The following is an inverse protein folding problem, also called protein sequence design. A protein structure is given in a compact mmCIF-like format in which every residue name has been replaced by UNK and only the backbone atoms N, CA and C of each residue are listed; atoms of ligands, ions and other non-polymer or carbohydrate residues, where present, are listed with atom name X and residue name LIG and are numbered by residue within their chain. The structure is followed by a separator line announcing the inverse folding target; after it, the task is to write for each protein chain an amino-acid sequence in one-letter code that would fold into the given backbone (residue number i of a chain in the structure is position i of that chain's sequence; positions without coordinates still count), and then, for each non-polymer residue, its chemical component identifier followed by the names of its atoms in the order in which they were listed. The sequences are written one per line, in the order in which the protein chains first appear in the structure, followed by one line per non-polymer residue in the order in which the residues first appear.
data_IF_929097681152
#
_entry.id   IF_929097681152
#
_cell.length_a   1.000
_cell.length_b   1.000
_cell.length_c   1.000
_cell.angle_alpha   90.00
_cell.angle_beta   90.00
_cell.angle_gamma   90.00
#
_symmetry.space_group_name_H-M   'P 1'
#
loop_
_entity.id
_entity.type
_entity.pdbx_description
1 polymer ?
#
# COMPACT_ATOMS: atom_id res chain seq x y z
N UNK A 1 6.29 22.31 24.04
CA UNK A 1 5.99 20.76 24.08
C UNK A 1 6.70 20.72 26.11
N UNK A 2 7.33 21.12 26.30
CA UNK A 2 7.37 20.92 28.17
C UNK A 2 6.40 20.92 28.72
N UNK A 3 5.61 22.27 28.58
CA UNK A 3 4.18 22.88 28.95
C UNK A 3 2.95 21.96 28.63
N UNK A 4 3.16 21.14 27.32
CA UNK A 4 2.12 20.29 27.12
C UNK A 4 2.08 18.96 27.80
N UNK A 5 3.49 18.42 28.11
CA UNK A 5 3.95 17.36 28.74
C UNK A 5 3.58 17.34 30.21
N UNK A 6 3.99 18.62 30.77
CA UNK A 6 3.14 19.01 32.42
C UNK A 6 1.87 18.75 32.17
N UNK A 7 0.90 19.73 31.39
CA UNK A 7 -0.24 19.30 31.65
C UNK A 7 -1.28 17.95 31.66
N UNK A 8 -0.34 17.47 30.56
CA UNK A 8 -1.07 15.81 29.93
C UNK A 8 -0.88 15.12 31.32
N UNK A 9 0.46 15.33 32.16
CA UNK A 9 0.65 14.01 33.34
C UNK A 9 -0.16 14.43 34.59
N UNK A 10 -1.08 15.48 34.42
CA UNK A 10 -1.70 16.13 35.70
C UNK A 10 -2.65 14.29 35.96
N UNK A 11 -3.36 14.26 36.84
CA UNK A 11 -4.66 13.65 37.36
C UNK A 11 -6.12 14.28 37.69
N UNK A 12 -6.71 14.41 37.21
CA UNK A 12 -6.66 13.83 35.38
C UNK A 12 -6.20 14.72 34.88
N UNK A 13 -5.92 14.71 33.30
CA UNK A 13 -5.14 15.09 32.68
C UNK A 13 -5.61 16.13 31.72
N UNK A 14 -5.16 17.50 32.02
CA UNK A 14 -5.12 18.80 31.60
C UNK A 14 -4.90 19.19 29.98
N UNK A 15 -6.58 19.07 29.03
CA UNK A 15 -6.46 19.37 27.85
C UNK A 15 -6.32 21.20 27.28
N UNK A 16 -5.34 21.63 26.78
CA UNK A 16 -5.72 22.85 26.89
C UNK A 16 -6.82 23.33 25.50
N UNK A 17 -6.84 22.61 24.60
CA UNK A 17 -7.79 22.44 23.21
C UNK A 17 -7.86 23.55 22.32
N UNK A 18 -6.99 24.84 22.72
CA UNK A 18 -7.18 26.30 21.96
C UNK A 18 -5.64 26.78 21.73
N UNK A 19 -4.39 25.65 21.38
CA UNK A 19 -3.41 26.13 20.74
C UNK A 19 -3.54 26.61 19.46
N UNK A 20 -2.89 28.44 19.09
CA UNK A 20 -3.01 28.61 18.20
C UNK A 20 -1.55 30.07 18.49
N UNK A 21 -1.50 30.48 17.40
CA UNK A 21 -0.46 31.50 17.67
C UNK A 21 -1.00 32.76 18.91
N UNK A 22 -2.03 33.09 18.74
CA UNK A 22 -2.67 33.74 19.71
C UNK A 22 -2.45 34.18 21.19
N UNK A 23 -2.29 32.71 21.06
CA UNK A 23 -2.23 32.30 22.68
C UNK A 23 -0.61 31.52 23.27
N UNK A 24 0.12 31.68 22.32
CA UNK A 24 1.69 31.71 22.88
C UNK A 24 2.40 33.28 22.80
N UNK A 25 2.71 33.41 23.72
CA UNK A 25 3.95 34.84 24.07
C UNK A 25 5.04 34.29 24.03
N UNK A 26 5.64 34.97 23.01
CA UNK A 26 7.42 35.36 23.32
C UNK A 26 7.92 36.41 24.59
N UNK A 27 8.55 35.55 25.71
CA UNK A 27 8.75 36.72 26.75
C UNK A 27 10.00 37.26 26.59
N UNK A 28 10.26 37.79 27.33
CA UNK A 28 11.77 38.58 27.80
C UNK A 28 12.48 37.90 28.00
N UNK A 29 12.40 36.52 28.93
CA UNK A 29 13.35 35.55 28.97
C UNK A 29 13.63 34.47 27.84
N UNK A 30 13.18 35.33 26.68
CA UNK A 30 13.43 34.07 25.64
C UNK A 30 12.58 33.16 25.65
N UNK A 31 11.69 32.47 26.58
CA UNK A 31 11.08 31.82 26.45
C UNK A 31 9.46 32.16 26.05
N UNK A 32 8.75 30.89 25.11
CA UNK A 32 7.61 31.13 24.97
C UNK A 32 6.99 30.64 26.23
N UNK A 33 5.49 31.05 26.33
CA UNK A 33 4.66 31.31 27.28
C UNK A 33 3.25 30.79 26.59
N UNK A 34 2.29 30.10 27.16
CA UNK A 34 1.06 29.37 26.57
C UNK A 34 -0.36 30.18 27.71
N UNK A 35 -0.75 30.47 27.31
CA UNK A 35 -1.57 31.84 28.19
C UNK A 35 -3.25 31.26 27.27
N UNK A 36 -4.17 31.72 28.11
CA UNK A 36 -5.69 31.53 27.61
C UNK A 36 -5.79 29.97 28.04
N UNK A 37 -6.29 29.66 29.46
CA UNK A 37 -6.68 28.37 29.85
C UNK A 37 -8.44 28.67 29.73
N UNK A 38 -8.77 29.42 29.28
CA UNK A 38 -10.34 29.49 29.11
C UNK A 38 -11.07 28.08 28.18
N UNK A 39 -10.32 27.51 27.57
CA UNK A 39 -10.92 26.61 27.22
C UNK A 39 -10.64 24.78 27.69
N UNK A 40 -9.73 24.84 28.48
CA UNK A 40 -9.20 23.68 29.52
C UNK A 40 -10.57 23.32 30.18
N UNK A 41 -10.69 21.67 29.76
CA UNK A 41 -11.11 20.88 30.74
C UNK A 41 -10.27 19.52 31.71
N UNK A 42 -10.75 19.57 32.87
CA UNK A 42 -10.49 18.34 33.45
C UNK A 42 -10.76 17.04 33.14
N UNK A 43 -11.87 16.90 32.42
CA UNK A 43 -12.57 15.64 32.13
C UNK A 43 -12.91 15.81 30.74
N UNK A 44 -12.69 14.26 30.19
CA UNK A 44 -13.96 14.03 29.21
C UNK A 44 -15.15 13.20 29.23
N UNK A 45 -16.40 14.19 29.35
CA UNK A 45 -17.39 13.95 29.87
C UNK A 45 -17.47 12.61 29.18
N UNK A 46 -18.97 11.88 30.18
CA UNK A 46 -19.60 10.40 29.85
C UNK A 46 -19.71 10.57 28.10
N UNK A 47 -19.76 9.68 27.19
CA UNK A 47 -20.23 9.34 26.06
C UNK A 47 -21.52 9.77 26.13
N UNK A 48 -22.37 10.69 25.23
CA UNK A 48 -23.74 11.22 25.36
C UNK A 48 -23.79 12.13 25.87
N UNK A 49 -22.74 13.70 26.23
CA UNK A 49 -23.11 14.75 26.80
C UNK A 49 -22.86 15.47 25.82
N UNK A 50 -23.90 16.48 25.60
CA UNK A 50 -23.84 17.58 24.79
C UNK A 50 -22.40 18.47 24.70
N UNK A 51 -21.58 18.61 23.76
CA UNK A 51 -20.19 19.29 23.83
C UNK A 51 -20.51 21.05 23.29
N UNK A 52 -19.89 21.85 24.00
CA UNK A 52 -19.91 22.94 23.31
C UNK A 52 -18.29 22.79 22.72
N UNK A 53 -18.18 22.81 20.61
CA UNK A 53 -17.40 22.77 20.49
C UNK A 53 -16.88 24.05 20.53
N UNK A 54 -15.94 23.94 21.51
CA UNK A 54 -14.46 24.84 21.42
C UNK A 54 -13.09 24.57 20.26
N UNK A 55 -12.71 25.42 20.20
CA UNK A 55 -11.74 25.40 18.90
C UNK A 55 -11.95 26.45 17.69
N UNK A 56 -10.14 26.67 17.14
CA UNK A 56 -10.20 27.71 15.98
C UNK A 56 -9.87 26.45 15.01
N UNK A 57 -10.92 27.29 14.41
CA UNK A 57 -11.02 26.76 12.54
C UNK A 57 -9.42 26.62 12.14
N UNK A 58 -9.13 25.28 11.54
CA UNK A 58 -7.82 25.49 10.62
C UNK A 58 -6.81 24.78 11.99
N UNK A 59 -7.06 24.98 13.43
CA UNK A 59 -6.22 24.34 13.97
C UNK A 59 -7.05 23.64 15.01
N UNK A 60 -7.92 23.30 14.87
CA UNK A 60 -8.30 21.95 15.99
C UNK A 60 -8.33 20.76 14.94
N UNK A 61 -8.60 19.93 15.54
CA UNK A 61 -8.30 18.66 14.77
C UNK A 61 -9.98 17.99 14.92
N UNK A 62 -10.53 17.52 13.93
CA UNK A 62 -11.81 16.37 13.81
C UNK A 62 -11.89 15.90 14.78
N UNK A 63 -11.70 15.05 16.16
CA UNK A 63 -11.78 14.20 16.79
C UNK A 63 -12.57 15.57 17.95
N UNK A 64 -11.78 16.66 18.32
CA UNK A 64 -12.13 17.27 19.53
C UNK A 64 -13.34 18.26 18.84
N UNK A 65 -13.56 18.29 17.35
CA UNK A 65 -15.01 18.71 16.69
C UNK A 65 -16.16 17.62 17.37
N UNK A 66 -15.94 16.48 17.45
CA UNK A 66 -16.79 15.30 17.60
C UNK A 66 -16.58 15.48 19.25
N UNK A 67 -16.24 16.07 20.06
CA UNK A 67 -16.12 15.95 21.41
C UNK A 67 -14.84 15.44 22.14
N UNK A 68 -14.34 14.23 21.61
CA UNK A 68 -12.87 13.30 21.78
C UNK A 68 -11.86 13.82 21.80
N UNK A 69 -11.54 14.97 22.75
CA UNK A 69 -10.30 15.81 22.84
C UNK A 69 -9.35 14.83 23.19
N UNK A 70 -8.18 14.46 23.42
CA UNK A 70 -7.14 13.97 23.96
C UNK A 70 -5.44 14.74 23.89
N UNK A 71 -4.79 14.19 24.83
CA UNK A 71 -3.36 14.96 24.63
C UNK A 71 -3.25 15.03 22.70
N UNK A 72 -2.93 13.86 22.38
CA UNK A 72 -2.67 13.95 20.94
C UNK A 72 -3.19 15.28 20.00
N UNK A 73 -4.65 15.87 20.34
CA UNK A 73 -5.47 16.74 19.96
C UNK A 73 -4.72 18.02 20.23
N UNK A 74 -4.10 18.44 21.50
CA UNK A 74 -3.04 19.76 21.22
C UNK A 74 -1.46 19.85 20.68
N UNK A 75 -1.13 18.53 19.99
CA UNK A 75 -0.22 18.28 19.72
C UNK A 75 -0.56 18.51 18.35
N UNK A 76 -1.71 18.30 17.42
CA UNK A 76 -1.97 18.68 16.24
C UNK A 76 -1.79 19.86 16.04
N UNK A 77 -3.03 20.68 16.95
CA UNK A 77 -3.22 22.24 17.10
C UNK A 77 -1.70 22.87 17.23
N UNK A 78 -0.62 22.16 17.94
CA UNK A 78 0.83 22.77 18.33
C UNK A 78 1.20 22.47 16.81
N UNK A 79 1.07 21.71 15.69
CA UNK A 79 1.40 21.03 14.75
C UNK A 79 1.30 21.98 13.70
N UNK A 80 -0.27 22.45 13.60
CA UNK A 80 -0.92 23.41 12.87
C UNK A 80 -0.36 24.62 13.01
N UNK A 81 -0.43 25.01 14.07
CA UNK A 81 0.30 26.43 14.81
C UNK A 81 1.90 26.61 14.18
N UNK A 82 2.61 26.02 14.11
CA UNK A 82 3.81 25.73 14.00
C UNK A 82 3.95 26.15 12.77
N UNK A 83 2.98 25.20 11.81
CA UNK A 83 3.38 25.21 9.99
C UNK A 83 3.06 26.51 10.03
N UNK A 84 1.96 27.39 10.70
CA UNK A 84 1.43 28.55 10.41
C UNK A 84 2.00 29.36 10.57
N UNK A 85 3.66 29.49 11.55
CA UNK A 85 4.62 30.51 11.82
C UNK A 85 5.38 30.09 10.79
N UNK A 86 5.84 28.72 10.31
CA UNK A 86 6.59 28.65 9.22
C UNK A 86 6.42 29.35 7.89
N UNK A 87 5.26 29.00 7.59
CA UNK A 87 4.58 29.31 6.15
C UNK A 87 4.13 30.92 6.22
N UNK A 88 3.85 31.27 7.07
CA UNK A 88 2.90 32.53 7.33
C UNK A 88 1.20 32.43 6.22
N UNK A 89 0.88 31.30 6.45
CA UNK A 89 -0.37 30.97 6.03
C UNK A 89 -1.30 30.79 6.84
N UNK A 90 -2.74 30.58 7.06
CA UNK A 90 -3.38 29.96 8.09
C UNK A 90 -3.31 28.76 7.66
N UNK A 91 -3.54 27.78 8.34
CA UNK A 91 -4.10 25.87 8.41
C UNK A 91 -4.75 25.83 7.35
N UNK A 92 -5.88 26.37 7.74
CA UNK A 92 -7.29 26.11 6.75
C UNK A 92 -7.05 26.46 5.50
N UNK A 93 -6.40 27.68 5.28
CA UNK A 93 -6.16 28.18 3.72
C UNK A 93 -4.98 27.17 3.01
N UNK A 94 -4.36 25.90 3.32
CA UNK A 94 -3.24 25.07 3.11
C UNK A 94 -3.67 24.08 2.26
N UNK A 95 -3.42 23.43 1.27
CA UNK A 95 -3.49 22.78 0.49
C UNK A 95 -3.96 21.51 1.51
N UNK A 96 -4.89 20.32 1.24
CA UNK A 96 -5.05 19.44 1.98
C UNK A 96 -4.76 18.14 0.82
N UNK A 97 -4.67 17.20 1.59
CA UNK A 97 -4.71 15.59 0.66
C UNK A 97 -5.20 15.13 2.02
N UNK A 98 -6.50 14.11 1.31
CA UNK A 98 -6.81 13.17 2.64
C UNK A 98 -6.90 13.56 3.83
N UNK A 99 -7.35 14.42 4.15
CA UNK A 99 -7.50 15.48 5.25
C UNK A 99 -5.99 16.13 6.28
N UNK A 100 -4.85 15.40 5.61
CA UNK A 100 -3.20 16.23 6.11
C UNK A 100 -3.26 17.44 5.46
N UNK A 101 -2.90 18.42 6.33
CA UNK A 101 -2.31 19.71 5.51
C UNK A 101 -0.86 19.51 4.68
N UNK A 102 -0.46 19.97 3.69
CA UNK A 102 0.62 19.73 2.65
C UNK A 102 0.98 21.39 2.62
N UNK A 103 2.07 21.69 3.18
CA UNK A 103 3.20 22.46 3.76
C UNK A 103 4.24 22.63 3.15
N UNK A 104 5.22 21.36 2.80
CA UNK A 104 6.37 21.38 1.79
C UNK A 104 6.36 22.51 0.73
N UNK A 105 6.27 23.26 -0.35
CA UNK A 105 6.13 23.66 -1.01
C UNK A 105 5.44 24.96 -0.84
N UNK A 106 5.01 25.33 0.69
CA UNK A 106 5.03 26.48 1.14
C UNK A 106 5.96 27.56 2.08
N UNK A 107 6.89 26.56 2.39
CA UNK A 107 7.79 26.90 3.49
C UNK A 107 9.25 28.00 3.13
N UNK A 108 8.84 29.02 4.13
CA UNK A 108 9.83 30.31 3.93
C UNK A 108 11.39 29.82 3.54
N UNK A 109 11.58 28.65 4.12
CA UNK A 109 12.97 28.98 4.91
C UNK A 109 13.11 27.45 4.75
N UNK A 110 14.36 26.79 4.33
CA UNK A 110 15.03 25.16 4.16
C UNK A 110 15.15 24.82 5.88
N UNK A 111 13.85 23.80 6.39
CA UNK A 111 13.89 23.65 8.11
C UNK A 111 14.85 22.29 7.45
N UNK A 112 15.40 21.85 8.50
CA UNK A 112 16.24 20.36 8.84
C UNK A 112 14.77 19.58 8.30
N UNK A 113 15.52 18.72 7.51
CA UNK A 113 14.28 17.31 6.98
C UNK A 113 13.41 16.55 7.97
N UNK A 114 14.31 16.33 9.09
CA UNK A 114 13.71 15.74 11.20
C UNK A 114 12.97 16.69 11.28
N UNK A 115 12.50 18.05 10.79
CA UNK A 115 11.57 19.03 11.84
C UNK A 115 10.33 18.93 11.08
N UNK A 116 10.66 18.56 9.53
CA UNK A 116 9.68 18.45 8.77
C UNK A 116 8.58 17.21 8.95
N UNK A 117 9.46 16.17 9.04
CA UNK A 117 8.50 14.85 9.50
C UNK A 117 8.04 14.77 10.39
N UNK A 118 8.82 15.46 11.51
CA UNK A 118 8.35 15.70 12.90
C UNK A 118 6.91 16.53 13.14
N UNK A 119 6.98 17.79 12.27
CA UNK A 119 5.77 18.31 11.79
C UNK A 119 4.46 17.78 11.16
N UNK A 120 5.17 16.92 10.12
CA UNK A 120 4.06 16.22 9.31
C UNK A 120 3.38 14.95 10.28
N UNK A 121 4.19 14.17 11.53
CA UNK A 121 3.51 13.63 12.02
C UNK A 121 3.23 14.14 13.49
N UNK A 122 2.79 15.35 13.73
CA UNK A 122 2.29 16.27 14.52
C UNK A 122 0.76 16.41 14.06
N UNK A 123 0.61 16.83 12.48
CA UNK A 123 -0.27 17.28 12.00
C UNK A 123 -1.14 16.27 11.52
N UNK A 124 -0.74 14.60 11.80
CA UNK A 124 -1.37 14.01 11.55
C UNK A 124 -2.97 13.30 11.20
N UNK A 125 -3.86 13.15 10.37
CA UNK A 125 -5.03 13.58 10.91
C UNK A 125 -5.62 12.20 11.77
N UNK A 126 -5.04 10.66 11.57
CA UNK A 126 -5.33 9.86 12.33
C UNK A 126 -4.73 9.69 13.75
N UNK A 127 -5.47 9.68 14.48
CA UNK A 127 -4.54 9.28 15.92
C UNK A 127 -3.61 8.25 15.74
N UNK A 128 -3.80 7.34 14.93
CA UNK A 128 -3.00 6.00 15.17
C UNK A 128 -1.57 6.34 14.68
N UNK A 129 -1.54 7.40 13.78
CA UNK A 129 -0.21 8.01 13.03
C UNK A 129 0.24 8.74 13.74
N UNK A 130 -0.31 9.85 14.59
CA UNK A 130 0.42 11.01 15.50
C UNK A 130 1.07 10.61 16.66
N UNK A 131 2.08 11.36 17.06
CA UNK A 131 2.49 11.01 18.46
C UNK A 131 1.35 11.14 19.75
N UNK A 132 1.43 10.04 20.34
CA UNK A 132 0.54 9.55 20.89
C UNK A 132 0.48 10.67 22.68
N UNK A 133 1.83 11.30 22.59
CA UNK A 133 2.48 11.84 24.28
C UNK A 133 3.49 12.69 23.43
N UNK A 134 3.04 14.77 23.81
CA UNK A 134 4.28 15.70 24.27
C UNK A 134 5.64 14.73 24.73
N UNK A 135 6.06 13.82 25.39
CA UNK A 135 7.38 13.45 25.49
C UNK A 135 7.79 12.85 24.43
N UNK A 136 6.83 12.12 23.59
CA UNK A 136 7.62 11.38 22.93
C UNK A 136 7.56 12.26 20.95
N UNK A 137 6.68 13.21 21.18
CA UNK A 137 6.97 14.40 20.28
C UNK A 137 8.54 15.02 20.87
N UNK A 138 8.76 15.50 21.99
CA UNK A 138 9.90 15.92 22.27
C UNK A 138 11.25 15.34 22.45
N UNK A 139 11.23 13.96 22.72
CA UNK A 139 12.21 12.65 22.25
C UNK A 139 12.91 12.56 20.90
N UNK A 140 11.50 12.31 19.74
CA UNK A 140 12.03 12.40 18.85
C UNK A 140 12.66 13.59 18.26
N UNK A 141 12.54 15.17 18.93
CA UNK A 141 13.52 16.17 18.34
C UNK A 141 14.47 15.89 19.05
N UNK A 142 15.10 14.95 20.30
CA UNK A 142 16.31 15.51 21.34
C UNK A 142 17.06 14.19 20.39
N UNK A 143 16.16 13.40 20.40
CA UNK A 143 17.10 12.00 19.63
C UNK A 143 18.30 12.52 18.39
N UNK A 144 19.70 12.32 19.25
CA UNK A 144 19.94 12.45 17.87
C UNK A 144 20.10 11.97 16.69
N UNK A 145 20.12 12.22 14.72
CA UNK A 145 19.84 11.52 13.97
C UNK A 145 21.15 10.83 14.37
N UNK A 146 21.32 9.67 14.76
CA UNK A 146 22.49 8.73 14.52
C UNK A 146 22.81 9.05 13.07
N UNK A 147 23.73 9.46 12.82
CA UNK A 147 24.60 9.65 11.65
C UNK A 147 24.30 8.69 10.71
N UNK A 148 22.84 8.01 9.65
CA UNK A 148 23.23 7.04 9.26
C UNK A 148 24.35 6.27 8.95
N UNK A 149 24.68 5.46 9.59
CA UNK A 149 26.04 4.70 10.24
C UNK A 149 27.54 5.32 8.56
N UNK A 150 27.65 5.99 8.76
CA UNK A 150 28.36 6.06 7.22
C UNK A 150 28.78 5.02 6.50
N UNK A 151 27.69 5.38 5.51
CA UNK A 151 27.23 3.97 4.68
C UNK A 151 28.48 3.89 3.69
N UNK A 152 29.27 3.34 4.14
CA UNK A 152 29.93 2.10 3.18
C UNK A 152 28.49 1.95 2.49
N UNK A 153 28.67 1.81 1.13
CA UNK A 153 27.17 2.21 -0.08
C UNK A 153 27.05 0.43 0.08
N UNK A 154 26.00 -0.15 0.88
CA UNK A 154 25.66 -1.32 1.01
C UNK A 154 24.48 -0.29 0.47
N UNK A 155 24.47 -0.56 -0.82
CA UNK A 155 22.51 -0.56 -1.49
C UNK A 155 22.11 -0.93 -0.98
N UNK A 156 20.60 -0.26 -0.46
CA UNK A 156 19.52 -0.86 -0.04
C UNK A 156 19.33 -2.38 -0.74
N UNK A 157 18.88 -3.49 0.54
CA UNK A 157 18.58 -4.29 -0.13
C UNK A 157 16.84 -3.86 -0.63
N UNK A 158 16.87 -3.16 -2.06
CA UNK A 158 15.92 -3.02 -2.95
C UNK A 158 15.84 -4.74 -3.30
N UNK A 159 14.30 -4.75 -3.29
CA UNK A 159 14.15 -5.86 -3.73
C UNK A 159 14.15 -5.58 -5.32
N UNK A 160 14.32 -4.19 -5.92
CA UNK A 160 14.30 -4.00 -7.10
C UNK A 160 15.85 -3.81 -7.19
N UNK A 161 16.30 -5.31 -8.46
CA UNK A 161 17.85 -5.02 -9.00
C UNK A 161 17.72 -4.23 -10.06
N UNK A 162 18.66 -3.57 -10.03
CA UNK A 162 19.23 -2.13 -10.58
C UNK A 162 20.82 -2.72 -11.48
N UNK A 163 20.84 -2.96 -12.74
CA UNK A 163 21.96 -3.03 -13.16
C UNK A 163 22.40 -1.88 -14.19
N UNK A 164 23.76 -1.05 -14.36
CA UNK A 164 23.76 -0.34 -15.18
C UNK A 164 24.96 -0.09 -15.88
N UNK A 165 25.21 -0.14 -17.12
CA UNK A 165 26.88 0.21 -17.71
C UNK A 165 26.32 1.50 -18.46
N UNK A 166 27.34 1.61 -19.04
CA UNK A 166 27.59 3.00 -20.38
C UNK A 166 26.38 2.35 -21.27
N UNK A 167 26.00 0.84 -21.75
CA UNK A 167 25.41 0.74 -22.54
C UNK A 167 24.12 0.71 -22.76
N UNK A 168 23.73 -0.29 -21.20
CA UNK A 168 22.24 -0.62 -20.90
C UNK A 168 22.07 -0.18 -19.68
N UNK A 169 21.06 0.02 -19.19
CA UNK A 169 20.39 0.15 -17.50
C UNK A 169 19.09 -1.43 -17.45
N UNK A 170 19.49 -2.00 -16.95
CA UNK A 170 18.66 -2.95 -16.41
C UNK A 170 17.74 -3.20 -15.31
N UNK A 171 16.63 -2.86 -15.15
CA UNK A 171 15.70 -2.72 -13.49
C UNK A 171 14.72 -4.18 -13.29
N UNK A 172 15.11 -5.06 -12.28
CA UNK A 172 14.16 -6.03 -11.94
C UNK A 172 13.58 -5.23 -11.06
N UNK A 173 12.04 -5.85 -10.86
CA UNK A 173 11.21 -5.20 -9.89
C UNK A 173 9.99 -6.39 -9.27
N UNK A 174 11.04 -7.40 -8.69
CA UNK A 174 10.57 -8.43 -8.43
C UNK A 174 8.97 -7.91 -7.61
N UNK A 175 8.17 -9.23 -7.34
CA UNK A 175 6.87 -9.38 -7.35
C UNK A 175 6.97 -9.65 -5.14
N UNK A 176 6.08 -8.58 -4.86
CA UNK A 176 6.30 -8.36 -3.61
C UNK A 176 4.65 -9.38 -2.72
N UNK A 177 4.52 -10.55 -3.90
CA UNK A 177 3.80 -11.51 -3.27
C UNK A 177 5.13 -12.94 -3.68
N UNK A 178 5.85 -12.69 -2.74
CA UNK A 178 6.38 -13.84 -2.23
C UNK A 178 5.63 -14.72 -1.66
N UNK A 179 5.62 -16.04 -3.17
CA UNK A 179 4.96 -16.88 -2.48
C UNK A 179 5.67 -18.20 -1.94
N UNK A 180 6.48 -17.66 -0.77
CA UNK A 180 7.40 -19.30 -0.52
C UNK A 180 6.18 -19.86 -0.07
N UNK A 181 5.17 -20.04 0.17
CA UNK A 181 3.92 -20.31 0.74
C UNK A 181 3.11 -20.85 -0.12
N UNK A 182 2.76 -20.79 -1.71
CA UNK A 182 2.26 -21.40 -2.44
C UNK A 182 2.75 -22.23 -3.80
N UNK A 183 4.45 -22.09 -4.14
CA UNK A 183 5.08 -22.61 -4.62
C UNK A 183 5.19 -23.87 -4.49
N UNK A 184 5.55 -24.56 -3.33
CA UNK A 184 5.02 -26.52 -3.08
C UNK A 184 3.71 -26.88 -3.70
N UNK A 185 2.62 -26.01 -3.31
CA UNK A 185 1.79 -26.01 -3.66
C UNK A 185 1.16 -26.02 -4.54
N UNK A 186 1.65 -24.85 -5.41
CA UNK A 186 1.50 -25.19 -6.99
C UNK A 186 2.04 -26.32 -7.99
N UNK A 187 3.27 -26.10 -7.11
CA UNK A 187 3.92 -27.70 -7.54
C UNK A 187 3.49 -28.78 -7.58
N UNK A 188 2.49 -28.95 -6.36
CA UNK A 188 1.89 -30.20 -6.07
C UNK A 188 0.94 -30.41 -6.59
N UNK A 189 0.20 -29.21 -6.81
CA UNK A 189 -1.08 -29.46 -7.95
C UNK A 189 -0.82 -29.68 -9.35
N UNK A 190 0.17 -28.98 -9.80
CA UNK A 190 0.53 -28.74 -11.54
C UNK A 190 1.05 -30.20 -11.95
N UNK A 191 1.83 -30.87 -10.74
CA UNK A 191 2.20 -32.29 -11.25
C UNK A 191 1.08 -33.54 -10.53
N UNK A 192 0.70 -33.35 -10.29
CA UNK A 192 -0.74 -33.93 -9.59
C UNK A 192 -1.58 -33.88 -10.90
N UNK A 193 -1.79 -32.81 -11.75
CA UNK A 193 -2.53 -32.44 -12.73
C UNK A 193 -1.77 -32.98 -13.84
N UNK A 194 -0.52 -32.99 -14.21
CA UNK A 194 0.06 -33.80 -15.06
C UNK A 194 -0.48 -34.92 -15.08
N UNK A 195 0.22 -35.39 -13.77
CA UNK A 195 0.46 -36.97 -13.59
C UNK A 195 -1.35 -37.98 -13.74
N UNK A 196 -2.65 -37.06 -13.54
CA UNK A 196 -3.95 -37.32 -13.77
C UNK A 196 -3.99 -37.64 -15.01
N UNK A 197 -3.63 -36.49 -15.88
CA UNK A 197 -3.96 -36.32 -17.00
C UNK A 197 -2.96 -37.56 -17.81
N UNK A 198 -1.61 -37.85 -17.71
CA UNK A 198 -1.36 -38.77 -18.35
C UNK A 198 -1.81 -39.68 -17.86
N UNK A 199 -1.89 -40.00 -16.79
CA UNK A 199 -2.94 -41.55 -15.96
C UNK A 199 -3.82 -41.93 -16.89
N UNK A 200 -4.76 -40.49 -17.33
CA UNK A 200 -6.11 -41.45 -17.51
C UNK A 200 -5.76 -41.53 -19.57
N UNK A 201 -4.61 -40.42 -19.88
CA UNK A 201 -4.46 -40.90 -21.25
C UNK A 201 -3.72 -42.36 -21.42
N UNK A 202 -3.23 -42.97 -20.36
CA UNK A 202 -2.45 -43.95 -20.25
C UNK A 202 -3.34 -45.30 -20.22
N UNK A 203 -4.51 -44.69 -20.02
CA UNK A 203 -5.25 -46.29 -19.68
C UNK A 203 -6.21 -46.77 -21.38
N UNK A 204 -5.55 -48.09 -21.10
CA UNK A 204 -6.50 -48.63 -22.33
C UNK A 204 -7.84 -48.69 -22.66
N UNK A 205 -8.57 -48.00 -24.05
CA UNK A 205 -10.12 -47.70 -23.93
C UNK A 205 -10.69 -48.65 -23.54
N UNK A 206 -10.18 -50.23 -23.80
CA UNK A 206 -11.59 -50.78 -22.88
C UNK A 206 -11.69 -50.49 -21.59
N UNK A 207 -10.65 -50.36 -20.66
CA UNK A 207 -11.00 -50.16 -19.04
C UNK A 207 -11.71 -48.39 -18.84
N UNK A 208 -11.12 -47.76 -19.94
CA UNK A 208 -12.13 -46.11 -19.99
C UNK A 208 -13.61 -46.32 -20.50
N UNK A 209 -13.67 -47.36 -21.09
CA UNK A 209 -15.13 -47.82 -21.68
C UNK A 209 -15.73 -48.57 -20.69
N UNK A 210 -15.06 -49.36 -19.66
CA UNK A 210 -16.16 -50.26 -18.46
C UNK A 210 -15.93 -49.06 -17.35
N UNK A 211 -14.87 -48.07 -17.14
CA UNK A 211 -15.43 -47.35 -16.03
C UNK A 211 -16.59 -46.51 -16.87
N UNK A 212 -16.60 -45.78 -17.32
CA UNK A 212 -18.09 -44.84 -18.20
C UNK A 212 -19.29 -45.97 -18.37
N UNK A 213 -19.29 -46.80 -18.46
CA UNK A 213 -20.30 -48.56 -18.68
C UNK A 213 -20.92 -48.47 -16.61
N UNK A 214 -19.82 -48.79 -16.05
CA UNK A 214 -20.44 -49.04 -15.10
C UNK A 214 -20.44 -47.69 -14.28
N UNK A 215 -20.49 -46.63 -14.53
CA UNK A 215 -21.05 -45.10 -14.20
C UNK A 215 -22.32 -45.30 -14.11
N UNK A 216 -22.59 -45.24 -15.99
CA UNK A 216 -23.83 -45.75 -16.25
C UNK A 216 -24.93 -46.33 -15.95
N UNK A 217 -24.40 -47.33 -15.44
CA UNK A 217 -25.09 -48.32 -15.18
C UNK A 217 -25.27 -48.42 -13.24
N UNK A 218 -24.64 -47.91 -12.55
CA UNK A 218 -24.66 -47.04 -11.07
C UNK A 218 -25.78 -46.08 -11.26
N UNK A 219 -25.72 -45.10 -12.02
CA UNK A 219 -26.87 -44.16 -12.50
C UNK A 219 -28.10 -44.51 -12.75
N UNK A 220 -28.18 -45.44 -14.03
CA UNK A 220 -29.74 -46.31 -14.21
C UNK A 220 -29.77 -47.00 -12.85
N UNK A 221 -29.23 -47.57 -12.20
CA UNK A 221 -29.75 -48.62 -10.84
C UNK A 221 -29.87 -47.45 -10.10
N UNK A 222 -29.07 -46.00 -9.29
CA UNK A 222 -29.75 -45.51 -8.60
C UNK A 222 -31.24 -44.82 -9.17
N UNK A 223 -31.51 -44.82 -10.58
CA UNK A 223 -32.67 -44.27 -10.85
C UNK A 223 -34.09 -45.03 -10.95
N UNK A 224 -33.88 -46.03 -10.65
CA UNK A 224 -34.65 -47.42 -10.80
C UNK A 224 -35.08 -47.99 -9.54
N UNK A 225 -34.13 -47.54 -8.26
CA UNK A 225 -34.40 -47.73 -6.91
C UNK A 225 -36.16 -46.84 -6.03
N UNK A 226 -36.69 -47.48 -5.49
CA UNK A 226 -37.60 -46.70 -4.80
C UNK A 226 -37.19 -45.84 -3.96
N UNK A 227 -37.99 -44.72 -3.86
CA UNK A 227 -37.08 -43.48 -3.29
C UNK A 227 -37.08 -43.70 -1.60
N UNK A 228 -37.74 -44.44 -1.09
CA UNK A 228 -37.34 -44.61 0.37
C UNK A 228 -35.64 -45.76 0.58
N UNK A 229 -35.43 -46.14 -0.14
CA UNK A 229 -34.11 -47.09 -0.26
C UNK A 229 -32.88 -46.05 -0.90
N UNK A 230 -33.50 -45.24 -2.05
CA UNK A 230 -32.41 -44.54 -2.46
C UNK A 230 -32.26 -43.69 -1.30
N UNK A 231 -32.81 -43.03 -0.77
CA UNK A 231 -32.34 -41.93 0.77
C UNK A 231 -31.78 -42.61 1.57
N UNK A 232 -32.13 -43.95 1.60
CA UNK A 232 -31.34 -44.36 2.51
C UNK A 232 -30.02 -44.63 2.73
N UNK A 233 -29.69 -45.32 1.34
CA UNK A 233 -28.33 -45.63 0.51
C UNK A 233 -28.07 -44.58 0.43
N UNK A 234 -28.63 -43.32 0.06
CA UNK A 234 -27.92 -42.51 -0.23
C UNK A 234 -26.86 -41.43 1.25
N UNK A 235 -27.93 -41.64 2.27
CA UNK A 235 -27.51 -41.22 3.43
C UNK A 235 -25.86 -42.02 4.12
N UNK A 236 -26.48 -43.46 3.93
CA UNK A 236 -25.28 -44.44 4.05
C UNK A 236 -24.05 -43.91 3.55
N UNK A 237 -23.69 -43.88 1.67
CA UNK A 237 -22.40 -43.68 1.25
C UNK A 237 -22.43 -42.24 1.34
N UNK A 238 -23.05 -41.51 2.20
CA UNK A 238 -22.54 -39.93 2.31
C UNK A 238 -22.00 -40.29 3.59
N UNK A 239 -22.25 -41.10 4.39
CA UNK A 239 -22.18 -41.23 5.99
C UNK A 239 -20.66 -42.19 5.93
N UNK A 240 -20.33 -43.40 5.35
CA UNK A 240 -19.55 -43.99 5.12
C UNK A 240 -18.24 -43.72 4.28
N UNK A 241 -18.63 -43.01 2.91
CA UNK A 241 -17.73 -42.69 1.79
C UNK A 241 -17.26 -40.90 2.04
N UNK A 242 -18.49 -40.38 2.04
CA UNK A 242 -18.57 -38.82 2.41
C UNK A 242 -18.00 -38.60 3.48
N UNK A 243 -17.94 -39.07 4.98
CA UNK A 243 -18.05 -38.47 5.74
C UNK A 243 -15.95 -38.31 6.42
N UNK A 244 -15.36 -39.88 5.53
CA UNK A 244 -14.08 -39.41 5.71
C UNK A 244 -13.60 -38.89 4.55
N UNK A 245 -13.92 -39.04 3.43
CA UNK A 245 -13.67 -38.00 2.07
C UNK A 245 -14.16 -36.05 2.74
N UNK A 246 -15.12 -35.93 3.16
CA UNK A 246 -15.31 -34.68 3.78
C UNK A 246 -14.53 -34.36 5.11
N UNK A 247 -14.15 -35.29 5.89
CA UNK A 247 -12.69 -34.40 6.58
C UNK A 247 -12.04 -34.17 5.70
N UNK A 248 -11.42 -35.32 4.84
CA UNK A 248 -10.16 -35.19 3.85
C UNK A 248 -10.12 -33.82 2.84
N UNK A 249 -11.64 -33.17 2.91
CA UNK A 249 -11.95 -32.44 2.09
C UNK A 249 -12.04 -30.98 2.56
N UNK A 250 -12.58 -31.34 4.31
CA UNK A 250 -12.71 -30.15 4.80
C UNK A 250 -11.41 -29.59 5.47
N UNK A 251 -10.25 -30.37 4.93
CA UNK A 251 -8.87 -29.61 4.91
C UNK A 251 -8.50 -29.13 3.49
N UNK A 252 -9.31 -29.35 2.38
CA UNK A 252 -8.92 -29.17 0.80
C UNK A 252 -9.92 -27.78 0.95
N UNK A 253 -10.73 -27.13 1.57
CA UNK A 253 -12.01 -25.94 0.81
C UNK A 253 -10.45 -24.65 1.03
N UNK A 254 -9.85 -24.52 1.73
CA UNK A 254 -8.71 -23.62 1.96
C UNK A 254 -8.06 -23.79 0.40
N UNK A 255 -7.17 -24.96 0.03
CA UNK A 255 -6.50 -25.06 -1.08
C UNK A 255 -7.64 -24.78 -2.16
N UNK A 256 -8.60 -24.86 -2.23
CA UNK A 256 -9.73 -25.12 -3.63
C UNK A 256 -10.93 -23.78 -3.59
N UNK A 257 -10.85 -23.24 -2.45
CA UNK A 257 -11.45 -21.49 -2.49
C UNK A 257 -10.26 -20.84 -2.62
N UNK A 258 -9.27 -21.24 -1.95
CA UNK A 258 -7.98 -19.81 -2.62
C UNK A 258 -7.89 -20.39 -3.87
N UNK A 259 -8.00 -21.61 -4.88
CA UNK A 259 -7.59 -21.82 -6.46
C UNK A 259 -8.61 -21.38 -7.17
N UNK A 260 -9.87 -21.29 -6.57
CA UNK A 260 -11.24 -20.47 -7.22
C UNK A 260 -11.43 -19.20 -7.07
N UNK A 261 -11.03 -18.52 -5.89
CA UNK A 261 -10.37 -17.12 -5.88
C UNK A 261 -9.46 -16.45 -6.81
N UNK A 262 -7.98 -17.44 -6.81
CA UNK A 262 -6.71 -16.71 -7.43
C UNK A 262 -7.54 -17.65 -8.82
N UNK A 263 -8.32 -18.37 -9.46
CA UNK A 263 -8.33 -18.75 -10.78
C UNK A 263 -9.69 -18.17 -11.52
N UNK A 264 -10.58 -17.63 -10.38
CA UNK A 264 -11.84 -16.85 -11.02
C UNK A 264 -11.66 -15.67 -11.27
N UNK A 265 -10.43 -15.10 -10.58
CA UNK A 265 -10.94 -13.59 -10.38
C UNK A 265 -9.79 -12.74 -11.17
N UNK A 266 -9.65 -13.61 -12.51
CA UNK A 266 -8.72 -13.09 -13.72
C UNK A 266 -7.48 -12.41 -13.02
N UNK A 267 -6.67 -12.77 -11.94
CA UNK A 267 -6.10 -12.24 -11.50
C UNK A 267 -4.25 -12.59 -12.12
N UNK A 268 -4.45 -12.14 -12.75
CA UNK A 268 -2.72 -11.63 -13.51
C UNK A 268 -1.92 -11.85 -12.56
N UNK A 269 -1.08 -12.45 -11.83
CA UNK A 269 -0.47 -12.64 -10.51
C UNK A 269 1.06 -12.02 -11.41
N UNK A 270 1.51 -11.12 -11.63
CA UNK A 270 2.71 -10.69 -12.19
C UNK A 270 3.41 -11.32 -11.59
N UNK A 271 4.53 -12.03 -11.72
CA UNK A 271 5.51 -12.55 -10.75
C UNK A 271 7.17 -11.45 -10.95
N UNK A 272 7.35 -11.16 -12.09
CA UNK A 272 8.50 -9.61 -11.92
C UNK A 272 7.87 -8.20 -12.93
N UNK A 273 8.16 -7.51 -13.43
CA UNK A 273 8.86 -6.54 -14.42
C UNK A 273 9.99 -6.88 -14.21
N UNK A 274 10.30 -6.50 -15.97
CA UNK A 274 11.83 -6.15 -16.17
C UNK A 274 11.48 -4.87 -16.89
N UNK A 275 12.45 -3.97 -16.80
CA UNK A 275 12.53 -2.97 -16.84
C UNK A 275 14.04 -2.91 -18.14
N UNK A 276 14.62 -2.78 -19.60
CA UNK A 276 15.53 -2.60 -20.04
C UNK A 276 15.29 -1.68 -21.45
N UNK A 277 16.93 -0.95 -21.03
CA UNK A 277 17.10 0.26 -21.75
C UNK A 277 18.39 0.12 -22.68
N UNK A 278 18.53 0.41 -23.83
CA UNK A 278 19.36 0.37 -24.24
C UNK A 278 20.16 2.02 -24.85
N UNK A 279 21.12 2.45 -25.80
CA UNK A 279 21.51 3.83 -25.91
C UNK A 279 19.87 4.01 -26.69
N UNK A 280 19.32 3.18 -27.63
CA UNK A 280 17.99 3.80 -28.17
C UNK A 280 16.77 3.13 -28.74
N UNK A 281 16.41 2.21 -27.38
CA UNK A 281 15.16 1.45 -27.06
C UNK A 281 15.16 1.25 -25.71
N UNK A 282 14.09 0.82 -25.35
CA UNK A 282 13.41 0.22 -24.23
C UNK A 282 12.86 -0.87 -24.46
N UNK A 283 12.52 -1.58 -23.71
CA UNK A 283 11.70 -2.41 -23.62
C UNK A 283 11.35 -2.85 -22.03
N UNK A 284 9.73 -3.34 -21.54
CA UNK A 284 9.25 -3.61 -20.36
C UNK A 284 8.20 -4.58 -20.55
N UNK A 285 8.94 -6.01 -19.67
CA UNK A 285 8.23 -7.21 -20.26
C UNK A 285 7.99 -7.27 -18.75
N UNK A 286 6.78 -7.74 -18.85
CA UNK A 286 5.88 -7.94 -17.42
C UNK A 286 5.82 -9.98 -17.07
N UNK A 287 6.54 -10.32 -16.57
CA UNK A 287 6.86 -11.43 -16.25
C UNK A 287 5.40 -12.05 -15.83
N UNK A 288 4.31 -13.04 -16.29
CA UNK A 288 3.45 -13.93 -15.70
C UNK A 288 3.35 -15.08 -16.22
N UNK A 289 2.89 -16.01 -14.79
CA UNK A 289 2.93 -17.77 -15.55
C UNK A 289 1.98 -17.89 -16.58
N UNK A 290 0.85 -17.45 -17.22
CA UNK A 290 0.18 -17.67 -18.24
C UNK A 290 0.24 -16.81 -18.78
N UNK A 291 0.46 -15.99 -19.37
CA UNK A 291 0.83 -14.86 -20.60
C UNK A 291 1.53 -13.54 -20.24
N UNK A 292 2.74 -14.04 -20.45
CA UNK A 292 4.14 -12.70 -20.58
C UNK A 292 3.74 -11.62 -21.80
N UNK A 293 3.81 -10.66 -21.21
CA UNK A 293 3.52 -9.13 -21.91
C UNK A 293 5.06 -8.68 -22.63
N UNK A 294 4.99 -8.04 -22.80
CA UNK A 294 6.38 -7.79 -23.89
C UNK A 294 5.90 -6.21 -24.39
N UNK A 295 6.47 -5.08 -24.30
CA UNK A 295 6.35 -3.88 -24.76
C UNK A 295 7.41 -3.09 -25.24
N UNK A 296 7.85 -2.91 -26.22
CA UNK A 296 8.86 -2.08 -27.44
C UNK A 296 8.81 -1.36 -27.84
N UNK A 297 10.04 0.24 -27.87
CA UNK A 297 9.66 1.19 -28.32
C UNK A 297 11.13 1.75 -28.47
N UNK A 298 11.59 3.09 -29.11
CA UNK A 298 12.59 3.94 -29.30
C UNK A 298 12.84 4.31 -28.21
N UNK A 299 14.12 4.98 -27.47
CA UNK A 299 13.62 6.30 -26.21
C UNK A 299 13.06 7.13 -26.73
N UNK A 300 13.20 7.83 -27.67
CA UNK A 300 13.13 9.24 -28.14
C UNK A 300 11.39 9.46 -28.42
N UNK A 301 10.65 8.35 -27.97
CA UNK A 301 9.03 8.01 -28.00
C UNK A 301 8.68 8.24 -26.83
N UNK A 302 9.64 8.30 -25.54
CA UNK A 302 9.24 8.63 -24.04
C UNK A 302 9.07 10.14 -24.23
N UNK A 303 8.07 10.54 -23.85
CA UNK A 303 7.67 11.76 -23.18
C UNK A 303 7.71 12.51 -22.01
N UNK A 304 7.64 11.72 -21.21
CA UNK A 304 7.37 11.87 -19.75
C UNK A 304 7.24 10.23 -18.77
N UNK A 305 7.96 10.74 -17.48
CA UNK A 305 7.64 9.85 -16.40
C UNK A 305 7.56 10.24 -15.18
N UNK A 306 6.22 9.69 -14.84
CA UNK A 306 5.29 10.45 -14.03
C UNK A 306 5.53 10.00 -12.60
N UNK A 307 5.34 9.62 -11.33
CA UNK A 307 4.42 9.24 -10.19
C UNK A 307 2.96 9.73 -10.24
N UNK A 308 2.49 8.57 -10.64
CA UNK A 308 0.86 9.08 -10.39
C UNK A 308 -0.17 7.58 -9.17
N UNK A 309 -1.40 8.10 -9.22
CA UNK A 309 -1.94 6.85 -8.48
C UNK A 309 -2.78 6.17 -9.39
N UNK A 310 -2.35 5.12 -9.07
CA UNK A 310 -2.51 4.11 -10.04
C UNK A 310 -4.05 3.27 -8.84
N UNK A 311 -5.32 3.04 -9.74
CA UNK A 311 -6.50 1.84 -9.06
C UNK A 311 -5.98 0.13 -9.04
N UNK A 312 -6.31 -0.14 -8.39
CA UNK A 312 -6.02 -1.84 -8.45
C UNK A 312 -7.42 -2.01 -9.40
N UNK A 313 -7.54 -3.03 -9.16
CA UNK A 313 -8.96 -4.02 -10.45
C UNK A 313 -10.35 -3.83 -8.93
N UNK A 314 -9.34 -4.28 -7.54
CA UNK A 314 -10.26 -3.91 -6.08
C UNK A 314 -10.65 -2.78 -5.94
N UNK A 315 -10.03 -1.73 -6.39
CA UNK A 315 -10.50 -0.30 -6.14
C UNK A 315 -9.56 0.43 -5.21
N UNK A 316 -8.51 0.04 -4.93
CA UNK A 316 -7.42 0.42 -4.05
C UNK A 316 -6.67 1.32 -5.28
N UNK A 317 -6.09 2.54 -4.19
CA UNK A 317 -5.42 3.22 -4.73
C UNK A 317 -3.49 3.20 -4.30
N UNK A 318 -2.88 3.16 -5.48
CA UNK A 318 -1.24 2.70 -5.09
C UNK A 318 -0.31 3.43 -5.76
N UNK A 319 0.39 4.06 -5.25
CA UNK A 319 1.67 5.07 -6.30
C UNK A 319 2.13 3.85 -7.03
N UNK A 320 2.29 4.31 -8.38
CA UNK A 320 2.80 3.76 -9.61
C UNK A 320 4.05 4.72 -10.35
N UNK A 321 4.52 4.14 -11.19
CA UNK A 321 5.57 4.88 -12.22
C UNK A 321 4.44 4.65 -13.18
N UNK A 322 4.24 6.07 -14.00
CA UNK A 322 3.67 6.00 -15.17
C UNK A 322 4.83 6.52 -16.64
N UNK A 323 5.36 5.77 -17.32
CA UNK A 323 5.97 6.11 -18.13
C UNK A 323 5.13 6.46 -20.03
N UNK A 324 5.08 7.55 -20.26
CA UNK A 324 4.40 7.83 -21.29
C UNK A 324 5.00 8.05 -22.53
N UNK A 325 4.24 7.01 -23.60
CA UNK A 325 5.46 6.78 -24.63
C UNK A 325 4.55 7.20 -25.75
N UNK A 326 5.01 7.66 -26.97
CA UNK A 326 4.32 8.54 -28.16
C UNK A 326 4.48 7.16 -29.12
N UNK A 327 3.51 6.50 -29.85
CA UNK A 327 3.24 5.46 -30.60
C UNK A 327 3.60 6.48 -32.60
N UNK A 328 4.18 5.85 -32.71
CA UNK A 328 4.16 5.99 -34.45
C UNK A 328 3.18 5.70 -35.40
N UNK A 329 1.85 5.90 -34.96
CA UNK A 329 0.58 5.06 -35.96
C UNK A 329 1.04 6.05 -37.47
N UNK A 330 0.59 4.91 -38.38
CA UNK A 330 0.41 5.81 -39.67
C UNK A 330 -0.40 7.18 -39.88
N UNK A 331 -0.89 7.46 -39.25
CA UNK A 331 -2.33 8.45 -39.03
C UNK A 331 -1.74 9.71 -38.17
N UNK A 332 -2.30 10.75 -38.76
CA UNK A 332 -2.06 12.48 -38.61
C UNK A 332 -1.84 12.62 -37.14
N UNK A 333 -2.45 12.34 -36.04
CA UNK A 333 -2.72 12.50 -34.87
C UNK A 333 -1.83 11.05 -34.14
N UNK A 334 -0.45 12.06 -33.24
CA UNK A 334 0.48 10.76 -32.37
C UNK A 334 -0.35 10.15 -31.42
N UNK A 335 -0.22 9.06 -31.43
CA UNK A 335 -0.76 8.35 -30.20
C UNK A 335 -0.13 8.29 -28.81
N UNK A 336 -0.50 8.60 -27.40
CA UNK A 336 -0.15 8.84 -26.26
C UNK A 336 -0.56 7.57 -25.80
N UNK A 337 0.44 6.55 -25.00
CA UNK A 337 0.40 5.38 -24.60
C UNK A 337 1.05 4.98 -23.10
N UNK A 338 0.36 5.24 -22.20
CA UNK A 338 0.92 5.30 -20.50
C UNK A 338 1.10 3.39 -19.77
N UNK A 339 2.40 3.63 -20.25
CA UNK A 339 2.97 2.04 -19.15
C UNK A 339 2.94 2.04 -17.50
N UNK A 340 2.29 1.65 -16.80
CA UNK A 340 2.05 1.68 -15.43
C UNK A 340 2.76 0.92 -15.09
N UNK A 341 3.67 1.01 -14.30
CA UNK A 341 4.91 -0.37 -13.33
C UNK A 341 4.86 0.35 -11.78
N UNK A 342 5.75 -0.83 -11.05
CA UNK A 342 6.06 -0.29 -9.68
C UNK A 342 5.17 0.09 -8.50
N UNK A 343 4.13 -0.64 -8.99
CA UNK A 343 2.51 -0.82 -7.76
C UNK A 343 3.04 -1.35 -6.57
N UNK A 344 3.75 -2.37 -6.86
CA UNK A 344 4.37 -3.15 -5.55
C UNK A 344 5.51 -2.61 -4.58
N UNK A 345 6.07 -1.03 -5.16
CA UNK A 345 7.54 -0.54 -4.53
C UNK A 345 6.96 0.42 -3.50
N UNK A 346 7.70 0.66 -2.70
CA UNK A 346 7.67 1.97 -1.57
C UNK A 346 7.96 3.35 -2.46
N UNK A 347 7.35 4.27 -1.75
CA UNK A 347 7.18 5.37 -2.67
C UNK A 347 8.79 6.27 -2.73
N UNK A 348 9.45 5.82 -2.21
CA UNK A 348 11.02 5.59 -1.56
C UNK A 348 11.37 5.16 -3.25
N UNK A 349 11.33 4.01 -3.14
CA UNK A 349 11.66 2.92 -4.55
C UNK A 349 11.42 3.56 -5.80
N UNK A 350 9.91 4.08 -5.65
CA UNK A 350 9.81 4.40 -6.75
C UNK A 350 10.32 5.98 -7.62
N UNK A 351 10.80 6.87 -5.99
CA UNK A 351 11.17 8.17 -6.38
C UNK A 351 12.75 7.61 -6.82
N UNK A 352 13.69 6.77 -6.52
CA UNK A 352 14.70 6.04 -6.88
C UNK A 352 14.81 5.64 -8.52
N UNK A 353 13.75 4.83 -8.53
CA UNK A 353 13.14 4.43 -9.64
C UNK A 353 13.15 5.32 -11.31
N UNK A 354 12.09 6.27 -10.70
CA UNK A 354 12.34 8.11 -11.42
C UNK A 354 13.25 8.66 -12.00
N UNK A 355 14.22 8.73 -10.47
CA UNK A 355 15.64 9.31 -11.06
C UNK A 355 16.35 8.55 -11.71
N UNK A 356 16.36 7.27 -11.70
CA UNK A 356 17.58 6.49 -12.53
C UNK A 356 16.95 6.46 -14.16
N UNK A 357 16.31 6.52 -14.21
CA UNK A 357 15.34 5.90 -15.55
C UNK A 357 15.41 7.53 -16.33
N UNK A 358 14.94 8.67 -15.45
CA UNK A 358 15.33 9.91 -15.56
C UNK A 358 16.53 10.86 -16.36
N UNK A 359 17.63 9.83 -15.16
CA UNK A 359 19.02 10.18 -15.83
C UNK A 359 19.57 9.39 -16.52
N UNK A 360 19.08 8.33 -16.89
CA UNK A 360 19.20 7.43 -18.33
C UNK A 360 18.76 8.31 -19.65
N UNK A 361 17.78 8.68 -19.42
CA UNK A 361 16.80 8.77 -20.78
C UNK A 361 17.38 10.52 -21.38
N UNK A 362 17.62 11.19 -20.24
CA UNK A 362 18.47 12.64 -20.29
C UNK A 362 19.90 12.18 -20.62
N UNK A 363 20.24 11.29 -20.12
CA UNK A 363 21.69 10.99 -20.26
C UNK A 363 22.26 10.33 -22.12
N UNK A 364 20.95 9.75 -22.99
CA UNK A 364 20.94 9.37 -24.04
C UNK A 364 20.52 10.47 -25.20
N UNK A 365 19.25 11.34 -24.58
CA UNK A 365 18.35 12.01 -25.44
C UNK A 365 19.99 13.66 -25.47
N UNK A 366 20.12 14.27 -24.84
CA UNK A 366 20.51 15.49 -24.89
C UNK A 366 22.09 15.51 -24.40
N UNK A 367 23.10 14.47 -24.94
CA UNK A 367 24.36 14.15 -24.67
C UNK A 367 25.37 15.31 -24.15
N UNK A 368 25.83 14.97 -22.71
CA UNK A 368 27.19 15.93 -22.91
C UNK A 368 28.23 15.23 -23.63
#
# INVERSE_FOLDING_TARGET
LETLNYLHQQTPPILHRDIKPSNLIWGEDNRIHLIDFGSVKIQTPPAGTSFTVVGTYGYTPLEQFGGQAVPASDLYALGATLVHLLTGILPAELPQKNFRIVFRDRLKTDIQPKLTRWLEKLTEPSLENRFTSAKEALNYLQMEEEKPPEMEIFAPKTAVAISKSDLQLKIEIPSKFTIKFIHPIVNLFGATRVRVNNWLRALPEEKKNRIIASAIVAGIVWFCLPKEISMFVAQFIVGVVFFPLQMLLAFLPFGLILWIILSGAGVDYFQSVSLYFDNKNFEITWHSSNSPQNKQGEISQVKNLNLTCCRDKYGNYHSCLELIVQERVMLLIPKLTSYYVGQQLSDAELELLKKEISDWISAKLWGK
#
